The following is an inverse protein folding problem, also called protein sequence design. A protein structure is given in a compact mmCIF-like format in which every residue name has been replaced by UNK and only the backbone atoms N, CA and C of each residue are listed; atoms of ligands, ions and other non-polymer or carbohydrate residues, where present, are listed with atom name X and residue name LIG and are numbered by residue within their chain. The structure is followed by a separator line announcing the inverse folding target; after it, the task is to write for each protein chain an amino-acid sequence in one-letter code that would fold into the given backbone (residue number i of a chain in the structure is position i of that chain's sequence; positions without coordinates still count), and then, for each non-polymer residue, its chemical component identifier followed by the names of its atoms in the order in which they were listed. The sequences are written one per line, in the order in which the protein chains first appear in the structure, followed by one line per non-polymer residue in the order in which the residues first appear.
data_IF_166233378368
#
_entry.id   IF_166233378368
#
_cell.length_a   1.000
_cell.length_b   1.000
_cell.length_c   1.000
_cell.angle_alpha   90.00
_cell.angle_beta   90.00
_cell.angle_gamma   90.00
#
_symmetry.space_group_name_H-M   'P 1'
#
loop_
_entity.id
_entity.type
_entity.pdbx_description
1 polymer ?
#
# COMPACT_ATOMS: atom_id res chain seq x y z
N UNK A 1 22.60 12.24 -2.39
CA UNK A 1 21.92 12.68 -2.37
C UNK A 1 20.58 12.36 -1.37
N UNK A 2 20.27 13.45 -0.93
CA UNK A 2 18.79 12.86 -0.15
C UNK A 2 17.89 12.75 -1.37
N UNK A 3 16.70 11.87 -0.81
CA UNK A 3 16.08 11.34 -2.27
C UNK A 3 15.20 12.16 -2.79
N UNK A 4 14.53 12.01 -4.14
CA UNK A 4 14.26 12.66 -4.95
C UNK A 4 12.10 12.44 -4.08
N UNK A 5 11.56 14.12 -4.18
CA UNK A 5 10.14 13.64 -3.37
C UNK A 5 9.52 12.27 -3.99
N UNK A 6 9.50 11.65 -3.18
CA UNK A 6 8.93 9.93 -3.23
C UNK A 6 7.19 10.41 -3.72
N UNK A 7 7.08 10.18 -4.71
CA UNK A 7 5.42 10.53 -5.87
C UNK A 7 4.96 9.29 -5.32
N UNK A 8 3.78 9.49 -5.97
CA UNK A 8 2.97 8.14 -6.63
C UNK A 8 3.47 7.52 -7.84
N UNK A 9 4.04 6.26 -7.71
CA UNK A 9 4.34 5.33 -8.70
C UNK A 9 3.70 4.37 -9.16
N UNK A 10 4.35 3.76 -10.69
CA UNK A 10 3.36 2.69 -10.95
C UNK A 10 4.06 2.35 -11.74
N UNK A 11 4.50 0.89 -11.74
CA UNK A 11 5.08 -0.21 -12.56
C UNK A 11 4.15 -1.45 -13.47
N UNK A 12 4.51 -1.69 -13.98
CA UNK A 12 3.59 -2.55 -14.84
C UNK A 12 4.64 -4.02 -15.63
N UNK A 13 4.53 -4.93 -15.32
CA UNK A 13 5.02 -5.85 -15.66
C UNK A 13 4.16 -7.04 -16.84
N UNK A 14 4.96 -7.55 -18.02
CA UNK A 14 4.50 -8.12 -19.10
C UNK A 14 5.09 -9.21 -19.00
N UNK A 15 4.09 -10.27 -19.08
CA UNK A 15 4.91 -11.66 -20.09
C UNK A 15 3.86 -12.08 -21.17
N UNK A 16 4.96 -12.34 -21.86
CA UNK A 16 4.36 -12.65 -23.65
C UNK A 16 3.41 -11.69 -24.25
N UNK A 17 4.06 -10.30 -23.64
CA UNK A 17 3.09 -8.82 -24.62
C UNK A 17 1.95 -8.62 -23.89
N UNK A 18 1.48 -9.68 -23.11
CA UNK A 18 0.22 -9.40 -21.96
C UNK A 18 0.70 -8.52 -20.71
N UNK A 19 -0.02 -7.86 -19.76
CA UNK A 19 -0.13 -7.20 -18.80
C UNK A 19 -0.26 -8.49 -17.59
N UNK A 20 1.00 -8.53 -16.90
CA UNK A 20 0.63 -9.77 -15.43
C UNK A 20 0.33 -9.07 -14.04
N UNK A 21 1.02 -7.81 -13.81
CA UNK A 21 0.91 -7.35 -13.01
C UNK A 21 1.23 -5.57 -13.07
N UNK A 22 0.52 -5.10 -12.01
CA UNK A 22 0.30 -3.78 -11.73
C UNK A 22 0.67 -3.33 -10.25
N UNK A 23 1.72 -2.58 -9.63
CA UNK A 23 2.28 -2.50 -8.91
C UNK A 23 2.13 -0.75 -8.69
N UNK A 24 1.61 -0.52 -7.86
CA UNK A 24 1.19 0.85 -7.58
C UNK A 24 1.48 1.38 -6.19
N UNK A 25 2.51 2.33 -5.70
CA UNK A 25 3.13 2.96 -4.72
C UNK A 25 2.18 4.01 -4.03
N UNK A 26 1.41 4.29 -3.35
CA UNK A 26 0.42 5.50 -3.49
C UNK A 26 1.33 6.48 -2.10
N UNK A 27 1.60 7.65 -2.82
CA UNK A 27 1.83 8.86 -1.37
C UNK A 27 0.87 9.40 -0.78
N UNK A 28 0.52 8.86 0.50
CA UNK A 28 -0.40 9.28 1.29
C UNK A 28 -0.40 10.59 2.22
N UNK A 29 1.02 11.15 1.59
CA UNK A 29 0.91 12.38 2.44
C UNK A 29 0.20 13.83 1.81
N UNK A 30 -0.48 13.52 0.67
CA UNK A 30 -1.48 14.28 -0.67
C UNK A 30 -1.64 13.15 -1.84
N UNK A 31 -2.87 12.57 -0.87
CA UNK A 31 -3.35 11.44 -1.98
C UNK A 31 -3.96 11.90 -2.90
N UNK A 32 -3.64 11.65 -4.22
CA UNK A 32 -4.40 11.34 -5.50
C UNK A 32 -5.70 11.13 -5.65
N UNK A 33 -6.75 11.91 -5.13
CA UNK A 33 -8.05 11.19 -4.85
C UNK A 33 -8.25 10.36 -6.82
N UNK A 34 -7.78 11.42 -7.70
CA UNK A 34 -8.55 11.14 -9.31
C UNK A 34 -7.34 10.13 -9.34
N UNK A 35 -5.71 9.91 -9.40
CA UNK A 35 -5.74 8.75 -9.76
C UNK A 35 -5.95 7.36 -8.83
N UNK A 36 -6.28 7.24 -8.07
CA UNK A 36 -6.96 6.09 -6.76
C UNK A 36 -8.28 5.75 -7.87
N UNK A 37 -9.26 6.61 -7.58
CA UNK A 37 -10.69 6.51 -8.75
C UNK A 37 -9.93 5.56 -9.94
N UNK A 38 -9.16 6.45 -10.73
CA UNK A 38 -8.57 5.44 -11.72
C UNK A 38 -8.05 4.48 -11.95
N UNK A 39 -7.88 4.16 -10.72
CA UNK A 39 -6.65 2.70 -10.64
C UNK A 39 -8.04 1.48 -10.03
N UNK A 40 -8.69 2.21 -9.12
CA UNK A 40 -9.93 0.98 -9.02
C UNK A 40 -11.14 1.32 -10.13
N UNK A 41 -11.08 1.91 -10.91
CA UNK A 41 -11.90 1.91 -12.01
C UNK A 41 -11.12 0.87 -13.27
N UNK A 42 -10.35 0.67 -13.33
CA UNK A 42 -8.99 -0.33 -14.55
C UNK A 42 -9.11 -1.51 -13.87
N UNK A 43 -9.07 -1.90 -12.45
CA UNK A 43 -8.72 -2.51 -12.09
C UNK A 43 -10.18 -3.58 -12.15
N UNK A 44 -11.17 -2.85 -11.61
CA UNK A 44 -13.02 -3.16 -11.54
C UNK A 44 -13.12 -3.70 -13.10
N UNK A 45 -12.82 -3.13 -14.36
CA UNK A 45 -12.78 -2.83 -15.53
C UNK A 45 -12.16 -4.28 -16.39
N UNK A 46 -10.93 -4.54 -16.00
CA UNK A 46 -10.00 -6.09 -15.82
C UNK A 46 -10.01 -7.33 -15.31
N UNK A 47 -11.40 -7.11 -14.50
CA UNK A 47 -12.07 -8.09 -13.58
C UNK A 47 -10.62 -8.47 -12.56
N UNK A 48 -9.95 -7.38 -12.03
CA UNK A 48 -9.00 -7.51 -11.73
C UNK A 48 -9.23 -7.73 -9.94
N UNK A 49 -8.16 -7.93 -9.06
CA UNK A 49 -8.19 -7.87 -7.55
C UNK A 49 -7.14 -7.29 -7.44
N UNK A 50 -6.82 -6.71 -6.20
CA UNK A 50 -5.88 -5.81 -5.33
C UNK A 50 -5.19 -6.81 -4.41
N UNK A 51 -3.85 -6.69 -4.24
CA UNK A 51 -3.09 -7.21 -3.34
C UNK A 51 -2.54 -6.30 -1.99
N UNK A 52 -2.51 -6.10 -1.31
CA UNK A 52 -1.86 -4.95 -0.04
C UNK A 52 -0.61 -5.51 0.05
N UNK A 53 0.49 -4.50 0.49
CA UNK A 53 1.97 -4.88 0.79
C UNK A 53 1.76 -5.81 1.87
N UNK A 54 0.69 -5.95 2.22
CA UNK A 54 0.25 -7.22 3.84
C UNK A 54 -0.07 -8.15 2.71
N UNK A 55 -0.24 -8.69 1.83
CA UNK A 55 -0.59 -9.82 1.10
C UNK A 55 -2.14 -9.91 1.07
N UNK A 56 -2.94 -8.82 1.40
CA UNK A 56 -4.81 -9.33 1.65
C UNK A 56 -4.79 -8.85 0.23
N UNK A 57 -5.74 -10.10 -0.25
CA UNK A 57 -6.78 -9.39 -1.77
C UNK A 57 -8.12 -9.53 -1.09
N UNK A 58 -8.36 -8.31 -2.10
CA UNK A 58 -9.73 -7.26 -1.58
C UNK A 58 -10.38 -7.16 -3.42
N UNK A 59 -11.97 -6.92 -3.16
CA UNK A 59 -11.69 -6.51 -4.67
C UNK A 59 -12.07 -4.98 -4.42
N UNK A 60 -11.88 -4.76 -6.45
CA UNK A 60 -11.78 -2.88 -6.80
C UNK A 60 -13.03 -2.57 -6.39
N UNK A 61 -13.24 -2.54 -5.78
CA UNK A 61 -14.14 -1.36 -4.27
C UNK A 61 -13.85 -0.39 -3.98
N UNK A 62 -14.73 0.83 -4.40
CA UNK A 62 -13.76 2.17 -3.60
C UNK A 62 -13.70 2.29 -2.09
N UNK A 63 -15.02 1.61 -1.37
CA UNK A 63 -14.69 1.88 0.28
C UNK A 63 -14.04 0.13 0.29
N UNK A 64 -13.54 -0.47 -0.45
CA UNK A 64 -12.78 -1.88 -0.07
C UNK A 64 -11.38 -1.18 0.17
N UNK A 65 -10.75 -0.66 -0.81
CA UNK A 65 -9.59 0.23 -1.23
C UNK A 65 -9.41 1.24 -0.15
N UNK A 66 -9.85 2.21 -0.03
CA UNK A 66 -9.98 2.97 1.30
C UNK A 66 -10.03 2.49 2.59
N UNK A 67 -10.81 1.39 2.66
CA UNK A 67 -10.51 1.00 4.25
C UNK A 67 -8.77 0.35 4.22
N UNK A 68 -8.23 -0.48 3.23
CA UNK A 68 -7.18 -1.09 3.28
C UNK A 68 -6.15 0.04 3.09
N UNK A 69 -6.24 1.28 2.76
CA UNK A 69 -5.51 2.38 2.61
C UNK A 69 -5.61 2.88 4.17
N UNK A 70 -6.54 3.23 4.87
CA UNK A 70 -6.53 3.55 6.46
C UNK A 70 -6.49 2.81 7.31
N UNK A 71 -5.79 1.13 6.75
CA UNK A 71 -5.35 0.06 7.30
C UNK A 71 -4.54 -0.12 7.62
N UNK A 72 -3.56 0.41 6.38
CA UNK A 72 -1.99 0.21 6.15
C UNK A 72 -1.42 1.13 7.31
N UNK A 73 -0.07 0.86 7.41
CA UNK A 73 1.03 0.86 8.22
C UNK A 73 1.42 2.27 7.53
N UNK A 74 1.41 2.36 6.35
CA UNK A 74 1.41 3.74 5.62
C UNK A 74 0.63 5.12 5.92
N UNK A 75 -0.49 5.20 5.91
CA UNK A 75 -1.42 5.79 7.03
C UNK A 75 -1.32 5.95 8.35
N UNK A 76 -1.22 4.68 9.26
CA UNK A 76 -0.79 5.04 10.39
C UNK A 76 0.27 6.23 10.69
N UNK A 77 1.67 6.17 10.14
CA UNK A 77 2.83 6.76 10.03
C UNK A 77 2.40 7.83 9.60
N UNK A 78 1.99 8.37 8.42
CA UNK A 78 1.84 9.21 8.28
C UNK A 78 0.56 10.70 8.99
N UNK A 79 -0.44 9.94 9.38
CA UNK A 79 -1.42 10.49 9.91
C UNK A 79 -0.95 10.79 11.72
N UNK A 80 0.20 9.66 12.28
CA UNK A 80 0.59 9.80 13.71
C UNK A 80 2.31 9.37 13.58
N UNK A 81 3.35 9.75 13.13
CA UNK A 81 4.67 9.73 12.78
C UNK A 81 5.15 9.28 14.23
N UNK A 82 4.77 9.81 15.25
CA UNK A 82 5.43 9.47 16.54
C UNK A 82 4.96 8.27 17.54
N UNK A 83 3.55 8.36 17.33
CA UNK A 83 2.83 7.25 17.82
C UNK A 83 3.00 5.79 16.94
N UNK A 84 3.23 5.50 15.71
CA UNK A 84 3.79 4.77 14.71
C UNK A 84 5.13 4.29 15.34
N UNK A 85 6.15 5.51 15.57
CA UNK A 85 7.32 5.06 16.16
C UNK A 85 7.48 4.49 17.17
N UNK A 86 7.27 4.54 18.28
CA UNK A 86 6.60 4.45 19.66
C UNK A 86 5.97 2.62 19.35
N UNK A 87 5.14 2.30 18.90
CA UNK A 87 4.14 0.98 18.83
C UNK A 87 5.53 0.05 17.58
N UNK A 88 6.14 0.91 16.61
CA UNK A 88 7.48 -0.06 16.14
C UNK A 88 8.32 -0.74 16.98
N UNK A 89 8.86 0.25 17.89
CA UNK A 89 9.66 0.04 19.58
C UNK A 89 9.55 -1.11 19.82
N UNK A 90 7.73 -1.16 20.61
CA UNK A 90 8.03 -1.93 21.83
C UNK A 90 7.29 -3.30 20.92
N UNK A 91 6.80 -3.26 19.53
CA UNK A 91 6.83 -4.40 18.78
C UNK A 91 8.04 -5.61 18.08
N UNK A 92 8.99 -4.75 17.78
CA UNK A 92 10.14 -5.11 17.61
C UNK A 92 10.80 -6.02 19.08
N UNK A 93 10.60 -5.28 19.69
CA UNK A 93 10.55 -5.36 21.04
C UNK A 93 10.26 -7.08 21.70
N UNK A 94 9.03 -7.49 21.10
CA UNK A 94 8.41 -8.87 21.41
C UNK A 94 8.92 -9.73 20.26
N UNK A 95 9.30 -9.47 18.95
CA UNK A 95 10.12 -10.56 18.39
C UNK A 95 11.33 -10.98 18.14
N UNK A 96 12.02 -10.41 19.00
CA UNK A 96 13.50 -10.52 19.77
C UNK A 96 13.01 -11.91 20.98
N UNK A 97 12.14 -11.64 21.75
CA UNK A 97 11.85 -12.96 22.69
C UNK A 97 11.03 -13.87 22.26
N UNK A 98 10.75 -14.34 21.19
CA UNK A 98 10.43 -15.25 20.70
C UNK A 98 10.67 -16.36 19.98
N UNK A 99 12.26 -15.71 19.43
CA UNK A 99 12.96 -17.05 18.91
C UNK A 99 14.51 -17.04 19.91
N UNK A 100 14.30 -17.17 20.91
CA UNK A 100 14.80 -18.34 21.87
C UNK A 100 13.71 -19.15 23.18
N UNK A 101 12.82 -19.62 22.45
CA UNK A 101 12.39 -21.07 22.42
C UNK A 101 12.34 -21.99 22.21
#
# INVERSE_FOLDING_TARGET
MYGEPSQDDIQVDYEGGRVVEIQARLDLRNPNTALLRAIVEATAAAEAVFVSSEERVFEAEWNAVVAEILASRAARFVHDPMGYLKWLTNTSAHQDTSSQS
#
